data_IF_015777300081
#
_entry.id   IF_015777300081
#
_cell.length_a   1.000
_cell.length_b   1.000
_cell.length_c   1.000
_cell.angle_alpha   90.00
_cell.angle_beta   90.00
_cell.angle_gamma   90.00
#
_symmetry.space_group_name_H-M   'P 1'
#
loop_
_entity.id
_entity.type
_entity.pdbx_description
1 polymer ?
#
# COMPACT_ATOMS: atom_id res chain seq x y z
N UNK A 1 35.95 35.85 25.01
CA UNK A 1 36.15 36.46 23.77
C UNK A 1 36.61 35.28 22.17
N UNK A 2 35.88 34.72 21.73
CA UNK A 2 34.61 35.39 21.06
C UNK A 2 33.98 34.26 20.12
N UNK A 3 32.45 34.12 20.25
CA UNK A 3 31.79 33.13 19.29
C UNK A 3 31.75 32.97 18.16
N UNK A 4 31.43 32.16 16.95
CA UNK A 4 30.57 31.86 15.97
C UNK A 4 30.19 30.62 15.82
N UNK A 5 28.99 29.84 15.92
CA UNK A 5 27.62 29.84 15.78
C UNK A 5 27.62 30.30 14.05
N UNK A 6 26.70 28.77 13.64
CA UNK A 6 26.16 28.60 12.39
C UNK A 6 25.49 27.62 12.17
N UNK A 7 24.04 27.20 12.88
CA UNK A 7 23.09 27.08 11.88
C UNK A 7 22.97 25.55 11.09
N UNK A 8 22.46 25.00 11.90
CA UNK A 8 21.35 23.66 10.99
C UNK A 8 20.19 24.02 10.74
N UNK A 9 19.57 24.02 9.61
CA UNK A 9 18.65 24.24 8.97
C UNK A 9 17.60 22.78 9.25
N UNK A 10 16.43 23.18 10.18
CA UNK A 10 15.52 21.95 9.79
C UNK A 10 14.92 21.91 7.99
N UNK A 11 14.69 20.93 7.91
CA UNK A 11 13.74 20.64 6.93
C UNK A 11 11.90 20.80 7.70
N UNK A 12 10.77 21.47 7.14
CA UNK A 12 10.07 21.65 7.16
C UNK A 12 9.13 20.52 7.31
N UNK A 13 8.76 20.11 8.92
CA UNK A 13 7.37 19.12 9.17
C UNK A 13 6.26 19.70 8.90
N UNK A 14 6.04 20.83 7.97
CA UNK A 14 4.81 21.16 7.97
C UNK A 14 3.47 20.50 6.73
N UNK A 15 4.75 20.29 5.74
CA UNK A 15 4.09 19.23 4.39
C UNK A 15 3.54 17.63 4.59
N UNK A 16 3.99 17.13 5.38
CA UNK A 16 3.70 15.55 6.05
C UNK A 16 2.15 15.63 6.58
N UNK A 17 1.77 16.30 7.10
CA UNK A 17 -0.11 16.62 7.81
C UNK A 17 -1.08 16.59 7.02
N UNK A 18 -0.94 16.99 5.30
CA UNK A 18 -1.66 16.99 4.57
C UNK A 18 -2.14 15.70 4.09
N UNK A 19 -1.46 14.79 3.88
CA UNK A 19 -1.44 13.31 3.39
C UNK A 19 -2.24 12.49 4.02
N UNK A 20 -1.82 12.09 5.18
CA UNK A 20 -2.27 11.53 6.40
C UNK A 20 -4.38 12.29 6.58
N UNK A 21 -4.60 13.25 6.07
CA UNK A 21 -5.79 14.03 6.08
C UNK A 21 -6.70 13.55 5.26
N UNK A 22 -6.52 12.72 4.10
CA UNK A 22 -7.20 12.06 2.81
C UNK A 22 -8.00 10.80 3.17
N UNK A 23 -7.53 10.17 4.22
CA UNK A 23 -8.51 8.93 5.11
C UNK A 23 -9.12 9.39 6.18
N UNK A 24 -10.21 9.86 6.48
CA UNK A 24 -11.50 9.78 7.55
C UNK A 24 -10.90 10.48 8.71
N UNK A 25 -11.21 12.12 8.43
CA UNK A 25 -12.16 13.13 9.66
C UNK A 25 -13.29 13.47 9.43
N UNK A 26 -14.65 12.86 9.74
CA UNK A 26 -15.36 14.03 9.84
C UNK A 26 -15.40 14.76 10.39
N UNK A 27 -15.58 15.92 10.80
CA UNK A 27 -15.41 17.07 11.39
C UNK A 27 -16.42 16.70 12.33
N UNK A 28 -16.53 16.94 13.56
CA UNK A 28 -17.86 17.27 14.71
C UNK A 28 -17.28 18.81 15.43
N UNK A 29 -17.83 19.56 15.20
CA UNK A 29 -17.61 21.01 15.55
C UNK A 29 -18.73 21.13 16.85
N UNK A 30 -18.92 21.56 17.64
CA UNK A 30 -19.64 21.63 19.00
C UNK A 30 -20.94 22.84 18.79
N UNK A 31 -21.90 22.37 19.21
CA UNK A 31 -23.35 22.97 18.89
C UNK A 31 -23.34 23.58 19.97
N UNK A 32 -24.38 24.72 20.02
CA UNK A 32 -25.08 25.76 21.26
C UNK A 32 -26.32 25.79 20.31
N UNK A 33 -26.90 26.28 21.49
CA UNK A 33 -28.66 25.83 20.78
C UNK A 33 -29.30 27.37 20.47
N UNK A 34 -29.71 27.56 19.28
CA UNK A 34 -31.30 28.10 19.50
C UNK A 34 -31.74 28.05 17.71
N UNK A 35 -33.17 27.74 17.53
CA UNK A 35 -34.15 28.12 17.14
C UNK A 35 -34.24 28.38 15.80
N UNK A 36 -34.71 27.61 14.24
CA UNK A 36 -35.88 27.43 13.68
C UNK A 36 -35.98 26.93 12.42
N UNK A 37 -37.22 26.19 12.90
CA UNK A 37 -37.41 24.75 11.52
C UNK A 37 -37.61 25.49 10.56
N UNK A 38 -37.04 24.68 9.10
CA UNK A 38 -37.77 24.98 8.16
C UNK A 38 -37.30 23.32 7.36
N UNK A 39 -38.36 22.67 7.05
CA UNK A 39 -38.11 21.37 6.64
C UNK A 39 -37.63 21.33 4.74
N UNK A 40 -36.20 20.58 5.09
CA UNK A 40 -35.81 20.10 3.58
C UNK A 40 -35.05 18.48 4.04
N UNK A 41 -36.00 17.89 2.98
CA UNK A 41 -35.47 16.14 3.33
C UNK A 41 -34.16 16.03 3.22
N UNK A 42 -33.98 15.11 4.36
CA UNK A 42 -32.63 14.55 4.47
C UNK A 42 -32.46 13.50 2.84
N UNK A 43 -31.21 13.66 2.76
CA UNK A 43 -30.83 12.71 1.47
C UNK A 43 -30.68 11.51 2.44
N UNK A 44 -31.24 10.14 1.66
CA UNK A 44 -30.75 9.06 1.84
C UNK A 44 -29.29 8.51 2.42
N UNK A 45 -29.26 7.91 3.66
CA UNK A 45 -28.26 7.16 4.24
C UNK A 45 -27.43 6.37 3.61
N UNK A 46 -28.00 5.66 2.39
CA UNK A 46 -27.62 4.70 1.40
C UNK A 46 -26.73 5.30 0.48
N UNK A 47 -26.69 6.73 0.55
CA UNK A 47 -25.62 7.35 -0.45
C UNK A 47 -24.36 7.09 -0.19
N UNK A 48 -23.98 7.26 1.28
CA UNK A 48 -22.85 7.47 1.76
C UNK A 48 -22.26 5.75 1.97
N UNK A 49 -22.84 5.19 2.31
CA UNK A 49 -22.61 4.01 2.12
C UNK A 49 -21.89 3.26 1.05
N UNK A 50 -21.61 3.41 -0.09
CA UNK A 50 -20.93 2.78 -1.37
C UNK A 50 -20.05 3.34 -0.97
N UNK A 51 -18.92 4.00 -0.65
CA UNK A 51 -17.57 5.07 -0.66
C UNK A 51 -16.37 4.03 -0.22
N UNK A 52 -17.14 2.64 0.32
CA UNK A 52 -16.03 1.52 1.00
C UNK A 52 -16.20 -0.03 0.06
N UNK A 53 -16.89 0.07 -0.59
CA UNK A 53 -16.54 -0.93 -2.17
C UNK A 53 -15.29 -1.16 -2.57
N UNK A 54 -14.06 -1.48 -1.88
CA UNK A 54 -12.76 -1.77 -2.05
C UNK A 54 -12.48 -0.24 -3.60
N UNK A 55 -11.60 0.85 -3.57
CA UNK A 55 -11.14 1.52 -4.68
C UNK A 55 -10.69 0.22 -5.65
N UNK A 56 -11.51 0.15 -7.08
CA UNK A 56 -11.65 -0.51 -7.99
C UNK A 56 -9.58 -0.19 -8.31
N UNK A 57 -9.67 -1.46 -8.53
CA UNK A 57 -7.25 -1.56 -9.14
C UNK A 57 -6.87 -0.48 -9.78
N UNK A 58 -8.09 0.06 -10.58
CA UNK A 58 -8.22 0.97 -11.14
C UNK A 58 -7.71 2.72 -10.89
N UNK A 59 -8.40 3.10 -9.66
CA UNK A 59 -8.49 4.31 -9.55
C UNK A 59 -7.79 4.27 -9.13
N UNK A 60 -7.00 5.62 -9.20
CA UNK A 60 -5.50 6.07 -8.85
C UNK A 60 -6.29 7.42 -8.63
N UNK A 61 -6.31 8.30 -7.14
CA UNK A 61 -6.89 9.52 -7.04
C UNK A 61 -5.81 10.77 -7.23
N UNK A 62 -4.40 10.31 -7.41
CA UNK A 62 -3.25 11.20 -7.54
C UNK A 62 -3.07 11.35 -9.41
N UNK A 63 -3.92 10.66 -9.71
CA UNK A 63 -3.60 10.07 -11.33
C UNK A 63 -3.76 11.57 -12.10
N UNK A 64 -3.20 12.17 -13.12
CA UNK A 64 -3.05 13.38 -13.48
C UNK A 64 -4.20 13.71 -15.22
N UNK A 65 -4.63 13.89 -15.56
CA UNK A 65 -5.68 13.88 -16.53
C UNK A 65 -5.11 12.99 -17.65
N UNK A 66 -3.81 13.93 -18.25
CA UNK A 66 -3.24 13.18 -19.24
C UNK A 66 -2.83 11.67 -19.12
N UNK A 67 -2.91 11.44 -18.12
CA UNK A 67 -2.22 10.02 -17.66
C UNK A 67 -3.59 9.12 -17.84
N UNK A 68 -4.76 9.79 -17.02
CA UNK A 68 -6.43 9.20 -17.38
C UNK A 68 -6.61 8.55 -18.64
N UNK A 69 -6.75 10.19 -20.08
CA UNK A 69 -6.34 10.18 -21.26
C UNK A 69 -6.03 9.14 -22.05
N UNK A 70 -4.43 8.46 -21.71
CA UNK A 70 -3.69 7.60 -22.31
C UNK A 70 -4.00 6.26 -22.10
N UNK A 71 -4.08 5.95 -20.87
CA UNK A 71 -4.97 4.83 -20.03
C UNK A 71 -6.26 4.40 -20.40
N UNK A 72 -7.07 5.13 -20.89
CA UNK A 72 -8.36 5.17 -21.40
C UNK A 72 -8.86 5.00 -23.12
N UNK A 73 -7.33 5.54 -23.68
CA UNK A 73 -7.01 5.49 -25.12
C UNK A 73 -6.95 4.56 -25.52
N UNK A 74 -6.44 4.39 -26.94
CA UNK A 74 -5.58 3.23 -27.81
C UNK A 74 -3.88 3.80 -27.25
N UNK A 75 -3.85 5.16 -26.94
CA UNK A 75 -2.36 5.84 -26.89
C UNK A 75 -1.81 4.39 -25.79
N UNK A 76 -2.54 3.67 -24.67
CA UNK A 76 -2.15 2.72 -23.89
C UNK A 76 -1.07 1.99 -24.41
N UNK A 77 -1.43 1.25 -25.53
CA UNK A 77 -0.39 0.55 -26.51
C UNK A 77 0.59 0.91 -27.55
N UNK A 78 0.80 2.59 -27.35
CA UNK A 78 1.88 2.79 -28.26
C UNK A 78 3.31 3.04 -27.47
N UNK A 79 4.31 2.35 -28.22
CA UNK A 79 5.71 2.48 -28.01
C UNK A 79 5.97 4.10 -27.28
N UNK A 80 5.54 4.87 -28.15
CA UNK A 80 6.16 6.36 -28.01
C UNK A 80 5.82 6.71 -26.70
N UNK A 81 4.34 6.44 -26.01
CA UNK A 81 4.07 6.88 -24.20
C UNK A 81 5.10 6.00 -23.46
N UNK A 82 5.93 5.47 -23.64
CA UNK A 82 6.66 4.85 -22.79
C UNK A 82 7.31 5.82 -22.34
N UNK A 83 8.51 7.04 -22.56
CA UNK A 83 8.83 7.85 -21.93
C UNK A 83 7.84 8.44 -21.10
N UNK A 84 7.02 8.94 -21.25
CA UNK A 84 5.78 9.33 -20.42
C UNK A 84 5.28 8.87 -19.09
N UNK A 85 5.52 7.57 -19.21
CA UNK A 85 5.22 6.43 -18.23
C UNK A 85 6.25 6.43 -17.74
N UNK A 86 7.32 6.51 -18.01
CA UNK A 86 8.84 6.25 -17.37
C UNK A 86 8.99 7.44 -16.44
N UNK A 87 8.55 8.28 -16.86
CA UNK A 87 8.45 9.73 -16.16
C UNK A 87 7.35 9.75 -15.31
N UNK A 88 6.17 9.24 -15.66
CA UNK A 88 5.48 9.10 -14.27
C UNK A 88 5.49 8.03 -13.31
N UNK A 89 6.95 6.87 -13.31
CA UNK A 89 7.25 6.43 -12.34
C UNK A 89 8.19 7.05 -11.66
N UNK A 90 9.17 7.94 -12.18
CA UNK A 90 10.23 8.63 -11.08
C UNK A 90 9.36 9.74 -10.45
N UNK A 91 7.74 10.57 -11.07
CA UNK A 91 7.11 11.30 -10.34
C UNK A 91 6.09 10.45 -8.88
N UNK A 92 5.94 9.19 -9.09
CA UNK A 92 5.82 8.37 -8.21
C UNK A 92 6.35 8.05 -7.18
N UNK A 93 7.64 8.02 -7.36
CA UNK A 93 8.96 7.68 -6.69
C UNK A 93 9.09 8.81 -5.78
N UNK A 94 9.00 10.12 -6.09
CA UNK A 94 9.17 11.59 -5.34
C UNK A 94 8.11 11.80 -4.95
N UNK A 95 7.00 11.90 -5.28
CA UNK A 95 5.53 12.22 -4.51
C UNK A 95 5.08 11.30 -3.29
N UNK A 96 5.85 10.23 -3.23
CA UNK A 96 5.36 9.16 -2.25
C UNK A 96 3.77 8.25 -3.09
N UNK A 97 3.47 8.62 -4.59
CA UNK A 97 2.21 7.97 -4.60
C UNK A 97 1.95 6.81 -5.23
N UNK A 98 1.45 6.25 -5.49
CA UNK A 98 1.47 4.64 -6.12
C UNK A 98 -0.02 4.63 -6.92
N UNK A 99 0.47 4.53 -8.21
CA UNK A 99 -0.79 3.82 -9.34
C UNK A 99 -0.37 2.71 -9.85
N UNK A 100 -0.97 1.18 -9.68
CA UNK A 100 -0.29 0.30 -9.61
C UNK A 100 -1.02 0.21 -11.26
N UNK A 101 -2.48 0.87 -11.46
CA UNK A 101 -2.78 0.62 -13.23
C UNK A 101 -2.05 1.33 -14.65
N UNK A 102 -1.19 2.36 -13.67
CA UNK A 102 -0.46 2.91 -14.68
C UNK A 102 1.12 1.91 -15.04
N UNK A 103 1.36 1.67 -13.75
CA UNK A 103 2.73 0.84 -13.48
C UNK A 103 2.58 -0.53 -14.38
N UNK A 104 1.32 -1.53 -14.28
CA UNK A 104 1.63 -2.43 -14.75
C UNK A 104 1.03 -2.11 -16.71
N UNK A 105 0.54 -1.15 -17.27
CA UNK A 105 0.47 -0.80 -18.15
C UNK A 105 1.72 -0.42 -19.21
N UNK A 106 2.77 0.24 -18.06
CA UNK A 106 4.00 0.16 -18.89
C UNK A 106 4.84 -1.23 -18.58
N UNK A 107 4.80 -1.81 -17.72
CA UNK A 107 5.24 -3.31 -18.03
C UNK A 107 4.50 -4.28 -18.81
N UNK A 108 3.47 -3.81 -19.08
CA UNK A 108 2.65 -4.39 -20.58
C UNK A 108 3.40 -3.65 -21.93
N UNK A 109 3.52 -2.35 -21.74
CA UNK A 109 4.09 -2.47 -22.66
C UNK A 109 5.57 -2.77 -23.34
N UNK A 110 6.38 -2.79 -21.92
CA UNK A 110 8.13 -3.56 -22.27
C UNK A 110 6.97 -5.24 -22.90
N UNK A 111 6.38 -5.58 -21.92
CA UNK A 111 6.22 -7.07 -22.77
C UNK A 111 5.85 -7.22 -24.34
N UNK A 112 5.30 -5.51 -24.58
CA UNK A 112 4.97 -6.09 -26.14
C UNK A 112 6.40 -5.45 -26.96
N UNK A 113 7.08 -4.95 -26.56
CA UNK A 113 8.42 -4.21 -26.60
C UNK A 113 9.69 -4.51 -26.13
N UNK A 114 10.12 -5.29 -25.86
CA UNK A 114 11.11 -6.17 -25.19
C UNK A 114 12.58 -5.23 -25.13
N UNK A 115 12.42 -4.13 -26.60
CA UNK A 115 13.91 -3.36 -26.58
C UNK A 115 13.82 -2.03 -25.76
N UNK A 116 12.51 -1.71 -25.35
CA UNK A 116 12.24 -0.54 -24.67
C UNK A 116 12.75 -1.02 -23.13
N UNK A 117 12.42 -2.31 -23.05
CA UNK A 117 12.52 -2.25 -21.32
C UNK A 117 13.65 -1.58 -20.61
N UNK A 118 13.75 -1.30 -19.99
CA UNK A 118 14.21 0.04 -18.81
C UNK A 118 14.53 -0.68 -17.10
N UNK A 119 15.68 -2.19 -16.94
CA UNK A 119 15.84 -2.14 -15.82
C UNK A 119 15.56 -1.39 -13.80
N UNK A 120 16.14 -0.79 -14.39
CA UNK A 120 15.83 0.47 -13.56
C UNK A 120 14.56 0.75 -13.25
N UNK A 121 13.78 1.18 -14.12
CA UNK A 121 12.21 1.56 -14.26
C UNK A 121 11.41 0.26 -13.62
N UNK A 122 11.65 -0.75 -13.99
CA UNK A 122 10.99 -1.77 -13.33
C UNK A 122 11.28 -2.55 -12.29
N UNK A 123 12.63 -2.14 -11.70
CA UNK A 123 12.81 -2.40 -10.04
C UNK A 123 12.14 -1.21 -9.46
N UNK A 124 12.03 -0.05 -9.55
CA UNK A 124 11.73 1.06 -8.82
C UNK A 124 9.83 0.61 -8.69
N UNK A 125 9.11 0.61 -10.11
CA UNK A 125 8.12 -0.33 -9.57
C UNK A 125 7.59 -1.26 -8.75
N UNK A 126 8.50 -2.53 -8.53
CA UNK A 126 8.40 -3.59 -7.71
C UNK A 126 8.88 -2.81 -6.41
N UNK A 127 10.15 -1.98 -6.43
CA UNK A 127 10.13 -1.45 -4.93
C UNK A 127 8.85 -0.17 -4.07
N UNK A 128 8.51 0.06 -5.47
CA UNK A 128 7.30 0.97 -5.28
C UNK A 128 5.81 0.15 -4.69
N UNK A 129 5.48 -1.34 -5.21
CA UNK A 129 4.87 -2.23 -5.10
C UNK A 129 4.82 -2.89 -3.77
N UNK A 130 5.65 -2.76 -3.35
CA UNK A 130 6.43 -3.36 -2.30
C UNK A 130 6.05 -2.34 -0.58
N UNK A 131 5.71 -1.00 -0.96
CA UNK A 131 5.20 0.15 -0.01
C UNK A 131 4.12 -0.25 0.56
N UNK A 132 2.75 -1.22 -0.91
CA UNK A 132 1.73 -0.84 -0.62
C UNK A 132 1.27 -2.15 -0.20
N UNK A 133 2.17 -3.22 0.61
CA UNK A 133 2.06 -4.67 0.76
C UNK A 133 0.34 -4.59 2.06
N UNK A 134 -0.39 -5.83 1.77
CA UNK A 134 -0.74 -6.63 1.11
C UNK A 134 -1.11 -6.19 0.29
N UNK A 135 -1.15 -6.21 -0.96
CA UNK A 135 -1.67 -6.22 -2.16
C UNK A 135 -1.16 -6.66 -3.36
N UNK A 136 -1.95 -7.45 -4.22
CA UNK A 136 -1.83 -8.16 -5.83
C UNK A 136 -0.62 -7.79 -6.35
N UNK A 137 -0.53 -5.96 -6.24
CA UNK A 137 0.54 -5.10 -7.29
C UNK A 137 1.51 -5.62 -7.41
N UNK A 138 2.64 -6.34 -6.66
CA UNK A 138 3.71 -7.21 -6.51
C UNK A 138 3.77 -7.91 -7.63
N UNK A 139 2.84 -8.62 -7.03
CA UNK A 139 2.82 -10.56 -7.97
C UNK A 139 1.98 -10.61 -9.27
N UNK A 140 1.13 -9.09 -9.67
CA UNK A 140 0.89 -8.37 -11.07
C UNK A 140 2.26 -8.21 -12.22
N UNK A 141 2.96 -7.42 -11.05
CA UNK A 141 4.01 -6.58 -11.92
C UNK A 141 5.00 -7.62 -12.45
N UNK A 142 5.12 -8.79 -11.49
CA UNK A 142 6.30 -9.38 -11.59
C UNK A 142 5.65 -10.67 -12.83
N UNK A 143 4.28 -11.28 -12.80
CA UNK A 143 4.18 -11.86 -13.79
C UNK A 143 3.46 -11.27 -15.38
N UNK A 144 4.23 -9.75 -15.41
CA UNK A 144 4.02 -9.11 -16.79
C UNK A 144 5.36 -9.02 -17.21
N UNK A 145 6.62 -9.11 -16.17
CA UNK A 145 8.01 -9.56 -16.30
C UNK A 145 8.34 -10.50 -17.80
N UNK A 146 9.63 -10.62 -18.47
CA UNK A 146 10.18 -11.80 -18.93
C UNK A 146 10.11 -12.79 -18.45
N UNK A 147 10.29 -13.75 -19.10
CA UNK A 147 10.63 -15.17 -18.27
C UNK A 147 12.15 -15.18 -17.62
N UNK A 148 12.76 -14.64 -18.90
CA UNK A 148 14.34 -14.41 -18.40
C UNK A 148 14.63 -13.76 -16.88
N UNK A 149 13.97 -12.67 -16.72
CA UNK A 149 14.17 -12.03 -15.21
C UNK A 149 13.24 -12.64 -14.30
N UNK A 150 12.83 -13.82 -14.36
CA UNK A 150 12.14 -14.66 -13.14
C UNK A 150 13.02 -14.54 -12.07
N UNK A 151 12.31 -14.34 -11.34
CA UNK A 151 13.11 -14.81 -9.49
C UNK A 151 13.88 -16.35 -8.91
N UNK A 152 12.89 -17.03 -9.81
CA UNK A 152 13.27 -18.28 -9.60
C UNK A 152 13.66 -19.04 -10.63
N UNK A 153 15.46 -19.15 -10.67
CA UNK A 153 15.96 -19.99 -11.86
C UNK A 153 15.14 -21.32 -12.30
N UNK A 154 14.78 -21.48 -13.65
CA UNK A 154 13.95 -22.96 -13.77
C UNK A 154 15.92 -23.34 -14.08
N UNK A 155 16.51 -24.65 -13.23
CA UNK A 155 17.59 -25.42 -13.64
C UNK A 155 18.11 -25.34 -14.76
N UNK A 156 19.33 -25.20 -15.25
CA UNK A 156 19.38 -25.15 -16.13
C UNK A 156 20.02 -24.00 -17.04
N UNK A 157 20.65 -22.33 -16.83
CA UNK A 157 21.35 -21.67 -17.38
C UNK A 157 22.60 -21.42 -17.10
N UNK A 158 23.47 -22.21 -16.75
CA UNK A 158 24.98 -22.04 -16.34
C UNK A 158 26.37 -21.94 -17.39
N UNK A 159 25.35 -20.98 -18.28
CA UNK A 159 25.82 -21.00 -19.71
C UNK A 159 25.37 -19.90 -20.19
N UNK A 160 25.29 -18.52 -19.43
CA UNK A 160 25.32 -16.99 -20.01
C UNK A 160 26.45 -16.30 -19.18
N UNK A 161 27.33 -15.24 -20.42
CA UNK A 161 28.08 -14.47 -19.54
C UNK A 161 27.62 -13.75 -18.67
N UNK A 162 28.22 -13.18 -17.52
CA UNK A 162 28.09 -11.91 -16.69
C UNK A 162 27.18 -11.07 -17.60
N UNK A 163 26.67 -10.21 -17.78
CA UNK A 163 25.75 -9.78 -18.61
C UNK A 163 24.92 -8.99 -17.70
N UNK A 164 24.63 -7.62 -17.97
CA UNK A 164 23.56 -6.54 -17.27
C UNK A 164 22.43 -7.39 -17.07
N UNK A 165 21.81 -8.08 -17.78
CA UNK A 165 20.85 -9.55 -17.25
C UNK A 165 20.83 -10.27 -16.11
N UNK A 166 22.09 -10.75 -15.64
CA UNK A 166 22.69 -11.17 -14.36
C UNK A 166 21.89 -10.37 -12.84
N UNK A 167 22.09 -8.81 -13.36
CA UNK A 167 22.44 -7.81 -11.85
C UNK A 167 20.86 -7.66 -11.96
N UNK A 168 20.03 -7.17 -13.08
CA UNK A 168 18.90 -7.23 -12.93
C UNK A 168 17.88 -8.38 -12.68
N UNK A 169 18.13 -9.52 -13.02
CA UNK A 169 17.22 -10.47 -12.17
C UNK A 169 17.87 -10.96 -10.81
N UNK A 170 18.76 -10.24 -9.95
CA UNK A 170 19.38 -10.75 -8.86
C UNK A 170 18.82 -9.65 -8.13
N UNK A 171 18.89 -7.93 -8.74
CA UNK A 171 17.47 -7.14 -8.34
C UNK A 171 15.71 -7.97 -7.84
N UNK A 172 15.26 -8.38 -8.78
CA UNK A 172 14.13 -8.80 -8.76
C UNK A 172 14.27 -10.04 -7.88
N UNK A 173 15.02 -10.78 -7.63
CA UNK A 173 14.90 -11.60 -6.51
C UNK A 173 15.24 -11.15 -5.54
N UNK A 174 16.37 -10.40 -4.99
CA UNK A 174 15.67 -9.71 -3.51
C UNK A 174 14.98 -9.04 -3.32
N UNK A 175 14.46 -8.04 -4.26
CA UNK A 175 12.53 -7.55 -3.90
C UNK A 175 11.94 -8.41 -3.77
N UNK A 176 11.85 -9.68 -4.40
CA UNK A 176 11.36 -10.85 -4.19
C UNK A 176 10.89 -11.21 -3.36
N UNK A 177 11.88 -11.52 -2.42
CA UNK A 177 12.74 -12.34 -1.14
C UNK A 177 12.10 -11.01 0.10
N UNK A 178 12.14 -9.75 0.09
CA UNK A 178 11.50 -8.79 0.61
C UNK A 178 10.06 -8.88 0.60
N UNK A 179 9.23 -8.98 -0.77
CA UNK A 179 7.95 -8.82 -0.61
C UNK A 179 7.80 -10.56 -0.14
N UNK A 180 8.27 -11.69 0.17
CA UNK A 180 7.89 -12.68 0.57
C UNK A 180 7.91 -12.37 1.83
N UNK A 181 8.79 -11.51 2.82
CA UNK A 181 9.00 -11.72 3.99
C UNK A 181 7.69 -10.64 4.84
N UNK A 182 7.01 -9.63 3.53
CA UNK A 182 6.53 -8.89 4.25
C UNK A 182 5.08 -9.46 3.98
N UNK A 183 4.65 -9.83 2.67
CA UNK A 183 3.52 -11.00 2.90
C UNK A 183 3.34 -11.58 3.88
N UNK A 184 4.36 -12.38 4.21
CA UNK A 184 4.09 -13.88 5.26
C UNK A 184 3.93 -13.00 6.96
N UNK A 185 4.22 -11.99 6.97
CA UNK A 185 4.31 -10.95 7.99
C UNK A 185 5.11 -10.78 9.16
N UNK A 186 6.90 -11.57 8.65
CA UNK A 186 8.04 -11.67 9.46
C UNK A 186 8.29 -10.47 9.23
N UNK A 187 8.60 -9.37 9.88
CA UNK A 187 8.66 -7.89 9.48
C UNK A 187 9.81 -7.87 10.63
N UNK A 188 10.17 -8.48 11.56
CA UNK A 188 12.21 -8.81 11.58
C UNK A 188 12.91 -9.04 10.65
N UNK A 189 12.39 -10.44 10.29
CA UNK A 189 13.20 -10.94 9.45
C UNK A 189 13.48 -9.93 7.96
N UNK A 190 12.39 -9.44 7.47
CA UNK A 190 12.12 -8.35 6.74
C UNK A 190 13.30 -7.21 6.80
N UNK A 191 13.50 -6.72 7.78
CA UNK A 191 14.60 -5.46 8.56
C UNK A 191 16.21 -5.97 8.72
N UNK A 192 15.90 -7.32 9.20
CA UNK A 192 17.41 -7.85 9.61
C UNK A 192 17.92 -8.12 7.59
N UNK A 193 16.54 -8.66 6.98
CA UNK A 193 16.94 -9.03 5.38
C UNK A 193 17.55 -7.83 4.76
N UNK A 194 16.80 -6.85 4.64
CA UNK A 194 16.77 -5.45 4.15
C UNK A 194 18.76 -4.90 4.47
N UNK A 195 18.73 -4.39 5.77
CA UNK A 195 19.67 -4.08 6.76
C UNK A 195 21.09 -4.81 5.96
N UNK A 196 21.12 -5.96 6.09
CA UNK A 196 22.11 -7.16 5.93
C UNK A 196 23.42 -6.77 4.46
N UNK A 197 22.73 -6.12 3.46
CA UNK A 197 23.29 -6.63 1.85
C UNK A 197 23.20 -4.81 1.74
N UNK A 198 24.02 -4.03 1.08
CA UNK A 198 24.09 -2.37 1.00
C UNK A 198 22.80 -2.25 -0.67
N UNK A 199 23.31 -3.27 -1.35
CA UNK A 199 22.00 -3.81 -2.54
C UNK A 199 20.63 -3.30 -2.57
N UNK A 200 20.36 -3.89 -1.49
CA UNK A 200 18.95 -3.74 -0.76
C UNK A 200 18.47 -2.17 -1.05
N UNK A 201 19.60 -1.67 0.25
CA UNK A 201 19.34 -0.26 0.28
C UNK A 201 19.40 0.70 -1.32
N UNK A 202 20.66 0.39 -1.94
CA UNK A 202 20.97 0.84 -3.18
C UNK A 202 19.52 0.74 -4.42
N UNK A 203 18.66 -0.63 -3.91
CA UNK A 203 17.26 -0.99 -4.89
C UNK A 203 16.65 -0.08 -4.42
N UNK A 204 16.29 0.56 -3.48
CA UNK A 204 15.02 1.50 -2.71
C UNK A 204 15.31 2.77 -2.93
N UNK A 205 16.93 2.98 -3.22
CA UNK A 205 17.05 4.71 -3.17
C UNK A 205 16.21 5.81 -3.76
N UNK A 206 15.55 5.51 -5.06
CA UNK A 206 15.12 6.37 -5.47
C UNK A 206 13.80 6.52 -4.63
N UNK A 207 12.64 5.64 -4.43
CA UNK A 207 11.37 5.66 -3.54
C UNK A 207 12.10 6.40 -2.10
N UNK A 208 11.27 7.83 -2.27
CA UNK A 208 11.44 8.53 -1.30
C UNK A 208 10.83 7.80 -0.40
N UNK A 209 11.18 7.98 1.05
CA UNK A 209 10.49 7.51 2.48
C UNK A 209 9.84 6.28 2.58
N UNK A 210 11.06 5.63 1.44
CA UNK A 210 10.60 4.08 1.81
C UNK A 210 9.91 3.35 2.66
N UNK A 211 11.27 2.87 3.57
CA UNK A 211 11.11 2.89 4.75
C UNK A 211 9.78 3.29 5.92
N UNK A 212 9.60 4.93 5.85
CA UNK A 212 7.98 5.21 6.41
C UNK A 212 7.19 4.65 5.87
N UNK A 213 7.09 4.53 4.62
CA UNK A 213 6.32 3.87 3.81
C UNK A 213 5.80 2.52 4.17
N UNK A 214 6.55 1.65 4.41
CA UNK A 214 6.70 0.10 4.87
C UNK A 214 6.37 0.20 6.35
N UNK A 215 6.57 1.40 7.34
CA UNK A 215 6.45 1.22 8.97
C UNK A 215 4.68 1.31 8.74
N UNK A 216 4.38 2.41 8.10
CA UNK A 216 3.01 2.89 8.20
C UNK A 216 1.98 1.51 7.59
N UNK A 217 2.88 1.37 6.89
CA UNK A 217 2.07 0.12 6.50
C UNK A 217 1.62 -1.16 6.99
N UNK A 218 3.08 -1.62 8.04
CA UNK A 218 3.06 -2.94 8.68
C UNK A 218 1.85 -2.42 9.98
N UNK A 219 2.31 -0.84 10.33
CA UNK A 219 1.14 -0.11 11.55
C UNK A 219 -0.42 -0.58 11.05
N UNK A 220 -1.11 -0.41 9.60
CA UNK A 220 -1.88 -0.58 9.36
C UNK A 220 -2.64 -2.06 9.43
N UNK A 221 -2.06 -3.07 9.09
CA UNK A 221 -1.97 -4.41 9.00
C UNK A 221 -1.94 -4.71 10.74
N UNK A 222 -1.00 -4.28 11.46
CA UNK A 222 -1.08 -4.19 13.54
C UNK A 222 -2.44 -4.09 13.74
N UNK A 223 -3.07 -2.91 13.30
CA UNK A 223 -4.05 -1.80 13.72
C UNK A 223 -5.50 -2.55 13.05
N UNK A 224 -5.52 -3.55 12.16
CA UNK A 224 -6.39 -4.54 11.97
C UNK A 224 -6.16 -5.82 12.35
N UNK A 225 -5.19 -6.20 12.83
CA UNK A 225 -5.43 -7.44 13.74
C UNK A 225 -4.73 -7.62 15.30
N UNK A 226 -4.72 -6.84 16.28
CA UNK A 226 -4.40 -6.62 17.10
C UNK A 226 -5.33 -5.36 17.95
N UNK A 227 -5.32 -5.50 19.57
CA UNK A 227 -5.91 -4.86 20.02
C UNK A 227 -5.34 -4.62 21.40
N UNK A 228 -4.26 -4.75 21.45
CA UNK A 228 -3.31 -4.80 22.45
C UNK A 228 -2.21 -5.67 21.90
N UNK A 229 -1.02 -4.38 22.14
CA UNK A 229 0.43 -5.32 21.66
C UNK A 229 1.48 -4.48 22.61
N UNK A 230 2.67 -5.32 23.07
CA UNK A 230 3.69 -4.61 23.61
C UNK A 230 4.38 -3.80 23.04
N UNK A 231 5.03 -2.86 23.50
CA UNK A 231 6.18 -2.08 22.71
C UNK A 231 7.33 -2.62 22.32
N UNK A 232 7.50 -3.47 23.26
CA UNK A 232 9.04 -4.53 22.09
C UNK A 232 9.24 -5.17 21.32
N UNK A 233 7.39 -5.59 21.07
CA UNK A 233 7.12 -6.25 19.89
C UNK A 233 6.93 -5.44 18.64
N UNK A 234 6.05 -4.27 19.15
CA UNK A 234 6.17 -3.64 17.62
C UNK A 234 7.30 -2.53 17.36
N UNK A 235 8.16 -2.35 18.79
CA UNK A 235 9.80 -1.85 18.31
C UNK A 235 10.37 -2.57 16.87
N UNK A 236 10.68 -4.16 17.62
CA UNK A 236 10.94 -5.13 16.26
C UNK A 236 10.54 -5.48 14.96
N UNK A 237 9.70 -4.97 14.87
CA UNK A 237 8.36 -5.57 13.47
C UNK A 237 8.77 -3.68 13.06
N UNK A 238 8.60 -2.59 13.20
CA UNK A 238 8.97 -1.03 13.01
C UNK A 238 10.40 -0.70 12.62
N UNK A 239 11.15 -1.94 13.20
CA UNK A 239 12.90 -1.67 13.85
C UNK A 239 13.26 -0.36 13.79
N UNK A 240 12.31 -0.26 15.20
CA UNK A 240 12.43 1.75 15.43
C UNK A 240 13.40 1.33 17.21
N UNK A 241 14.45 1.01 17.25
CA UNK A 241 15.36 1.35 18.90
C UNK A 241 15.12 2.10 19.75
N UNK A 242 14.41 3.02 19.34
CA UNK A 242 14.24 4.43 20.52
C UNK A 242 12.97 4.50 20.52
N UNK A 243 12.84 4.19 21.96
CA UNK A 243 11.32 4.31 22.56
C UNK A 243 10.90 5.62 22.40
N UNK A 244 11.19 6.75 22.12
CA UNK A 244 10.86 8.17 22.31
C UNK A 244 10.15 8.17 20.83
N UNK A 245 11.13 7.33 19.97
CA UNK A 245 10.70 7.85 18.43
C UNK A 245 9.53 6.65 18.05
N UNK A 246 9.35 5.82 18.91
CA UNK A 246 8.29 4.78 19.18
C UNK A 246 6.95 5.31 19.58
N UNK A 247 6.95 5.85 20.38
CA UNK A 247 5.83 6.54 20.97
C UNK A 247 5.42 7.56 20.37
N UNK A 248 5.91 8.45 19.85
CA UNK A 248 5.72 9.39 18.80
C UNK A 248 5.15 8.87 17.47
N UNK A 249 5.79 7.77 16.69
CA UNK A 249 5.29 6.81 15.94
C UNK A 249 3.72 6.75 16.07
N UNK A 250 3.53 6.03 17.25
CA UNK A 250 2.46 5.51 17.67
C UNK A 250 1.31 6.50 17.73
N UNK A 251 1.17 8.07 18.39
CA UNK A 251 0.51 8.42 18.97
C UNK A 251 -0.01 9.65 17.52
N UNK A 252 1.54 10.10 16.63
CA UNK A 252 1.11 11.44 15.80
C UNK A 252 0.33 10.08 14.26
N UNK A 253 1.37 9.19 14.06
CA UNK A 253 0.74 8.16 13.10
C UNK A 253 -0.40 7.41 12.94
N UNK A 254 -0.02 6.40 13.84
CA UNK A 254 -1.00 6.10 14.30
C UNK A 254 -2.50 6.05 14.96
N UNK A 255 -2.32 7.30 15.75
CA UNK A 255 -3.51 7.62 16.69
C UNK A 255 -3.96 6.72 17.74
N UNK A 256 -3.12 5.65 18.23
CA UNK A 256 -2.82 4.79 19.32
C UNK A 256 -2.42 5.31 20.55
N UNK A 257 -3.20 4.32 21.54
CA UNK A 257 -2.78 4.55 22.86
C UNK A 257 -1.60 3.95 23.65
N UNK A 258 -0.88 4.59 24.56
CA UNK A 258 0.23 4.26 25.00
C UNK A 258 0.09 4.03 26.88
N UNK A 259 -0.19 2.63 26.98
CA UNK A 259 -0.62 2.25 28.59
C UNK A 259 0.79 2.21 29.36
N UNK A 260 0.69 2.97 29.81
CA UNK A 260 2.47 3.02 31.15
C UNK A 260 2.00 2.35 32.32
N UNK A 261 0.76 1.67 32.32
CA UNK A 261 0.39 1.28 34.02
C UNK A 261 0.16 0.36 33.82
N UNK A 262 0.62 -0.94 33.07
CA UNK A 262 0.58 -2.42 33.30
C UNK A 262 1.59 -2.20 33.62
N UNK A 263 1.40 -3.77 34.89
CA UNK A 263 1.97 -4.42 35.66
C UNK A 263 3.37 -5.04 35.07
N UNK A 264 3.37 -5.54 33.39
CA UNK A 264 3.99 -6.38 32.44
C UNK A 264 4.69 -5.60 31.67
N UNK A 265 5.37 -3.99 31.33
CA UNK A 265 5.92 -3.48 30.66
C UNK A 265 4.53 -2.43 30.36
N UNK A 266 5.44 -2.17 29.22
CA UNK A 266 4.56 -0.77 27.82
C UNK A 266 3.47 -1.67 27.05
N UNK A 267 2.43 -1.45 27.55
CA UNK A 267 1.84 -1.74 26.35
C UNK A 267 1.49 -0.84 25.13
N UNK A 268 0.79 -1.01 24.08
CA UNK A 268 0.39 -0.21 23.09
C UNK A 268 -1.33 -0.48 22.91
N UNK A 269 -2.39 0.00 23.14
CA UNK A 269 -3.84 0.26 23.02
C UNK A 269 -3.86 0.42 21.59
N UNK A 270 -4.82 -0.77 20.72
CA UNK A 270 -5.18 -0.23 19.51
C UNK A 270 -6.96 -0.06 19.66
N UNK A 271 -7.72 1.10 19.22
CA UNK A 271 -8.58 1.25 18.58
C UNK A 271 -9.46 0.60 18.07
N UNK A 272 -10.59 -0.08 18.40
CA UNK A 272 -11.40 -0.90 18.30
C UNK A 272 -11.81 -0.58 16.22
N UNK A 273 -11.75 -1.35 15.45
CA UNK A 273 -12.36 -1.20 14.18
C UNK A 273 -13.39 -2.16 13.37
N UNK A 274 -13.88 -2.25 12.49
CA UNK A 274 -14.48 -3.37 11.64
C UNK A 274 -13.47 -4.53 11.88
N UNK A 275 -12.44 -4.74 11.61
CA UNK A 275 -11.34 -6.00 11.02
C UNK A 275 -10.83 -6.23 12.30
N UNK A 276 -10.59 -5.67 13.95
CA UNK A 276 -10.00 -6.52 14.60
C UNK A 276 -11.18 -6.33 16.03
N UNK A 277 -12.12 -6.59 15.89
CA UNK A 277 -13.26 -6.40 16.50
C UNK A 277 -14.03 -7.57 16.19
N UNK A 278 -14.54 -8.57 17.31
CA UNK A 278 -14.77 -10.18 17.58
C UNK A 278 -15.81 -10.61 17.26
N UNK A 279 -16.52 -10.34 16.23
CA UNK A 279 -17.90 -10.80 15.78
C UNK A 279 -18.62 -11.67 15.97
N UNK A 280 -19.12 -12.29 16.95
CA UNK A 280 -20.31 -13.50 17.15
C UNK A 280 -20.94 -13.79 15.62
N UNK A 281 -20.52 -14.48 14.56
CA UNK A 281 -21.91 -14.43 13.75
C UNK A 281 -22.55 -15.57 13.85
N UNK A 282 -23.95 -15.23 13.71
CA UNK A 282 -25.02 -15.84 13.91
C UNK A 282 -25.36 -16.55 12.30
N UNK A 283 -25.09 -17.66 12.51
CA UNK A 283 -24.95 -18.42 11.44
C UNK A 283 -26.22 -18.95 11.60
N UNK A 284 -27.49 -17.98 10.98
CA UNK A 284 -28.75 -18.46 10.44
C UNK A 284 -29.00 -17.53 9.01
N UNK A 285 -29.22 -18.67 8.18
CA UNK A 285 -29.42 -18.54 7.02
C UNK A 285 -30.56 -17.64 6.88
N UNK A 286 -31.02 -16.84 6.31
CA UNK A 286 -32.27 -16.03 5.80
C UNK A 286 -32.54 -16.80 4.47
N UNK A 287 -32.88 -17.97 4.33
CA UNK A 287 -33.72 -18.05 3.25
C UNK A 287 -35.16 -17.38 2.88
N UNK A 288 -35.04 -16.58 1.72
CA UNK A 288 -35.97 -16.16 1.46
C UNK A 288 -36.75 -16.49 -0.02
N UNK A 289 -38.27 -16.61 0.20
CA UNK A 289 -38.99 -17.05 -1.07
C UNK A 289 -38.51 -16.83 -2.46
N UNK A 290 -38.20 -15.84 -2.44
CA UNK A 290 -37.62 -14.72 -3.90
C UNK A 290 -35.70 -16.03 -4.15
N UNK A 291 -35.53 -16.44 -3.38
CA UNK A 291 -34.65 -17.28 -3.77
C UNK A 291 -34.58 -18.46 -4.50
N UNK A 292 -35.56 -19.08 -4.12
CA UNK A 292 -36.30 -20.15 -4.81
C UNK A 292 -37.16 -19.90 -6.16
N UNK A 293 -37.02 -18.72 -6.69
CA UNK A 293 -38.20 -17.92 -7.54
C UNK A 293 -37.43 -18.48 -8.94
N UNK A 294 -35.97 -19.46 -9.08
CA UNK A 294 -36.02 -20.13 -10.12
C UNK A 294 -36.53 -21.74 -10.36
N UNK A 295 -36.67 -22.38 -8.63
CA UNK A 295 -37.65 -23.56 -8.76
C UNK A 295 -38.95 -23.31 -9.25
N UNK A 296 -39.54 -21.95 -8.45
CA UNK A 296 -40.91 -21.82 -8.83
C UNK A 296 -41.09 -21.42 -10.33
N UNK A 297 -39.99 -20.85 -10.66
CA UNK A 297 -40.40 -20.36 -12.30
C UNK A 297 -40.35 -21.81 -13.02
N UNK A 298 -39.35 -22.84 -12.60
CA UNK A 298 -39.14 -23.90 -13.57
C UNK A 298 -40.45 -24.51 -13.46
N UNK A 299 -41.23 -24.87 -12.23
CA UNK A 299 -42.43 -25.36 -12.14
C UNK A 299 -43.61 -25.27 -12.96
N UNK A 300 -43.43 -23.58 -12.83
CA UNK A 300 -44.53 -23.04 -14.07
C UNK A 300 -44.57 -23.27 -15.41
N UNK A 301 -43.30 -22.99 -15.43
CA UNK A 301 -42.75 -23.33 -16.94
C UNK A 301 -42.91 -24.75 -17.81
N UNK A 302 -43.01 -25.92 -17.07
CA UNK A 302 -43.28 -27.25 -17.35
C UNK A 302 -44.59 -28.17 -16.76
N UNK A 303 -45.25 -27.56 -16.84
CA UNK A 303 -46.26 -28.50 -16.10
C UNK A 303 -46.36 -29.91 -16.57
N UNK A 304 -46.28 -31.08 -15.54
CA UNK A 304 -46.31 -32.33 -16.48
C UNK A 304 -47.60 -32.61 -17.18
#
# INVERSE_FOLDING_TARGET
DDKTSGIFSSPNFEQDKAFLSSQSVLSYAPVSPESQELTLKRPREKEVRRKTMGLAFDKCQTRPAHMEAILNGLDRYNPETTAVFQDYVVQQCEDRTFDCYANLALLKLYQFNPHLLHPETTTNILAKALTVFPSPAYSLSLALLPPHSQPFPLSSSESQPPSQTSDFVESIQKLTRLNTLLESAQYWLFWSTFNSDDLYADLVADVAGFEELVRVRIAVEVGKAFREISADVLAQWLDLRSREVLEKFVVDVCGWEVDKTAKDGIVISIPRNRENEARSEIKSEHVGVEMFGRAVRRGFEHPA
#
